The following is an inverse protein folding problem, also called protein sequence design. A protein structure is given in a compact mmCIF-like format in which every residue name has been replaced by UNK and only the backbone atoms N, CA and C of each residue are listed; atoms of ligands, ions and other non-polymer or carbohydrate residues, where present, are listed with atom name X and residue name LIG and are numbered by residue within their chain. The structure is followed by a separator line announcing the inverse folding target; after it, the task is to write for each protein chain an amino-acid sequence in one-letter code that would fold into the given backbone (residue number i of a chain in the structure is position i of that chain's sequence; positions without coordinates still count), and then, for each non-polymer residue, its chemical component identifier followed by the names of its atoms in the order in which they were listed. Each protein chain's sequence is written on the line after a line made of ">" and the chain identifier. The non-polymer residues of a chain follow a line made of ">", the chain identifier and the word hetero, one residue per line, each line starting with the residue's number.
data_IF_533083635086
#
_entry.id   IF_533083635086
#
_cell.length_a   1.000
_cell.length_b   1.000
_cell.length_c   1.000
_cell.angle_alpha   90.00
_cell.angle_beta   90.00
_cell.angle_gamma   90.00
#
_symmetry.space_group_name_H-M   'P 1'
#
loop_
_entity.id
_entity.type
_entity.pdbx_description
1 polymer ?
#
# COMPACT_ATOMS: atom_id res chain seq x y z
N UNK A 1 -9.75 74.94 -38.76
CA UNK A 1 -9.65 73.02 -39.11
C UNK A 1 -8.65 72.82 -40.09
N UNK A 2 -7.37 72.29 -39.66
CA UNK A 2 -5.97 72.43 -39.83
C UNK A 2 -5.78 71.66 -40.91
N UNK A 3 -4.83 71.88 -41.28
CA UNK A 3 -4.28 70.45 -42.98
C UNK A 3 -2.61 70.34 -42.55
N UNK A 4 -2.27 69.49 -43.39
CA UNK A 4 -0.37 69.00 -43.87
C UNK A 4 -0.72 67.53 -42.49
N UNK A 5 0.25 66.71 -42.80
CA UNK A 5 1.01 66.29 -44.51
C UNK A 5 1.71 65.00 -44.36
N UNK A 6 2.13 64.84 -45.54
CA UNK A 6 2.98 63.65 -45.86
C UNK A 6 3.88 63.03 -44.97
N UNK A 7 4.33 61.46 -45.23
CA UNK A 7 5.20 60.43 -45.26
C UNK A 7 6.84 61.21 -44.19
N UNK A 8 7.35 59.69 -44.37
CA UNK A 8 8.63 59.61 -43.72
C UNK A 8 8.64 59.31 -42.40
N UNK A 9 9.60 58.79 -41.51
CA UNK A 9 10.79 58.05 -42.07
C UNK A 9 11.19 56.68 -41.10
N UNK A 10 11.86 55.95 -41.90
CA UNK A 10 13.11 55.11 -41.51
C UNK A 10 13.81 55.18 -40.17
N UNK A 11 13.67 54.67 -38.89
CA UNK A 11 14.59 54.42 -38.10
C UNK A 11 15.41 53.14 -37.94
N UNK A 12 16.72 53.10 -38.55
CA UNK A 12 17.58 51.59 -38.27
C UNK A 12 18.43 51.17 -36.71
N UNK A 13 18.41 50.03 -36.62
CA UNK A 13 18.56 49.47 -35.43
C UNK A 13 20.17 49.36 -35.73
N UNK A 14 20.75 50.33 -34.72
CA UNK A 14 22.43 49.73 -34.24
C UNK A 14 22.76 48.60 -33.21
N UNK A 15 23.41 47.35 -33.47
CA UNK A 15 23.53 46.44 -32.86
C UNK A 15 24.96 47.15 -32.33
N UNK A 16 25.00 47.36 -31.40
CA UNK A 16 26.38 47.60 -30.11
C UNK A 16 27.07 46.29 -29.54
N UNK A 17 27.96 45.77 -30.13
CA UNK A 17 28.88 44.11 -30.26
C UNK A 17 29.90 44.64 -28.95
N UNK A 18 29.57 44.52 -27.52
CA UNK A 18 30.54 43.84 -26.74
C UNK A 18 30.24 44.05 -25.45
N UNK A 19 29.33 43.41 -24.97
CA UNK A 19 28.98 42.75 -23.47
C UNK A 19 28.42 41.64 -23.15
N UNK A 20 29.82 40.69 -23.04
CA UNK A 20 29.77 39.47 -22.69
C UNK A 20 29.39 39.42 -20.46
N UNK A 21 28.01 38.46 -20.73
CA UNK A 21 27.58 38.93 -19.42
C UNK A 21 28.38 37.62 -18.59
N UNK A 22 29.47 37.22 -17.43
CA UNK A 22 29.83 36.37 -16.78
C UNK A 22 28.67 36.33 -15.98
N UNK A 23 28.97 35.05 -15.80
CA UNK A 23 27.36 34.32 -15.10
C UNK A 23 28.32 33.24 -14.07
N UNK A 24 28.55 34.45 -13.16
CA UNK A 24 29.01 34.00 -11.78
C UNK A 24 27.92 33.51 -10.48
N UNK A 25 27.28 31.85 -11.09
CA UNK A 25 26.62 31.74 -9.80
C UNK A 25 26.62 31.03 -9.12
N UNK A 26 27.23 31.53 -8.45
CA UNK A 26 27.72 31.52 -6.92
C UNK A 26 26.26 30.99 -5.96
N UNK A 27 25.33 30.14 -6.54
CA UNK A 27 24.27 29.48 -5.80
C UNK A 27 24.86 28.14 -4.79
N UNK A 28 25.61 28.34 -3.27
CA UNK A 28 25.73 27.15 -2.92
C UNK A 28 24.29 26.74 -2.25
N UNK A 29 23.88 25.83 -3.10
CA UNK A 29 22.59 25.39 -2.48
C UNK A 29 22.75 23.90 -1.40
N UNK A 30 23.28 24.27 -0.06
CA UNK A 30 23.41 24.00 1.30
C UNK A 30 22.03 23.35 1.50
N UNK A 31 21.22 22.53 0.87
CA UNK A 31 20.42 21.77 1.14
C UNK A 31 20.95 20.26 1.77
N UNK A 32 20.81 20.99 2.96
CA UNK A 32 20.74 20.26 4.01
C UNK A 32 19.37 18.55 4.32
N UNK A 33 20.06 17.90 3.17
CA UNK A 33 18.42 16.89 2.86
C UNK A 33 18.56 16.36 4.58
N UNK A 34 17.81 16.51 5.06
CA UNK A 34 17.71 15.46 6.90
C UNK A 34 17.27 14.46 5.92
N UNK A 35 17.91 13.23 6.67
CA UNK A 35 17.36 12.07 6.14
C UNK A 35 16.22 11.23 6.05
N UNK A 36 15.18 11.87 6.78
CA UNK A 36 13.57 12.27 7.12
C UNK A 36 13.29 12.53 5.65
N UNK A 37 13.46 13.14 4.72
CA UNK A 37 12.86 13.99 3.64
C UNK A 37 13.50 12.56 2.57
N UNK A 38 13.86 11.90 2.33
CA UNK A 38 14.03 10.93 2.06
C UNK A 38 13.43 9.75 1.98
N UNK A 39 13.38 9.31 3.66
CA UNK A 39 13.14 7.94 3.96
C UNK A 39 11.26 7.94 3.11
N UNK A 40 10.64 8.73 2.75
CA UNK A 40 9.47 8.81 2.38
C UNK A 40 9.25 9.88 1.04
N UNK A 41 10.02 9.99 0.98
CA UNK A 41 10.21 10.43 -0.23
C UNK A 41 9.20 10.09 -1.54
N UNK A 42 9.74 8.85 -1.35
CA UNK A 42 8.69 8.16 -2.91
C UNK A 42 7.57 8.28 -2.34
N UNK A 43 6.77 8.10 -1.56
CA UNK A 43 5.26 7.92 -0.71
C UNK A 43 4.86 9.31 -1.01
N UNK A 44 5.25 10.26 -0.60
CA UNK A 44 4.90 11.84 -1.10
C UNK A 44 5.11 12.47 -2.54
N UNK A 45 6.08 11.65 -3.08
CA UNK A 45 6.02 11.82 -4.67
C UNK A 45 4.41 10.94 -5.36
N UNK A 46 4.53 9.87 -4.68
CA UNK A 46 3.60 9.37 -5.17
C UNK A 46 1.92 9.36 -4.60
N UNK A 47 1.61 10.84 -3.89
CA UNK A 47 0.79 11.40 -3.76
C UNK A 47 0.04 10.45 -2.50
N UNK A 48 1.15 9.70 -1.33
CA UNK A 48 -0.02 8.63 -0.27
C UNK A 48 0.65 10.31 1.09
N UNK A 49 -0.33 10.33 1.75
CA UNK A 49 -0.25 11.41 2.57
C UNK A 49 -0.45 10.47 4.16
N UNK A 50 0.48 10.82 5.09
CA UNK A 50 0.73 10.66 5.95
C UNK A 50 -0.24 10.63 7.10
N UNK A 51 -0.92 10.19 7.81
CA UNK A 51 -2.31 9.87 8.44
C UNK A 51 -1.39 10.72 9.67
N UNK A 52 -2.18 11.50 10.40
CA UNK A 52 -2.20 11.84 11.51
C UNK A 52 -1.89 11.06 12.66
N UNK A 53 -1.29 11.14 13.85
CA UNK A 53 -0.99 10.31 14.99
C UNK A 53 -2.55 10.00 15.76
N UNK A 54 -3.31 10.95 16.22
CA UNK A 54 -4.63 10.78 17.03
C UNK A 54 -5.40 10.55 16.38
N UNK A 55 -5.44 9.87 15.02
CA UNK A 55 -6.63 9.94 14.33
C UNK A 55 -7.23 8.03 14.75
N UNK A 56 -8.34 7.56 14.62
CA UNK A 56 -9.12 6.86 14.76
C UNK A 56 -8.16 5.24 14.29
N UNK A 57 -8.12 5.31 12.90
CA UNK A 57 -7.38 5.04 12.01
C UNK A 57 -5.88 4.36 12.43
N UNK A 58 -5.16 5.50 12.53
CA UNK A 58 -3.62 5.35 12.83
C UNK A 58 -3.82 4.76 13.75
N UNK A 59 -4.64 4.96 15.33
CA UNK A 59 -4.63 4.42 16.62
C UNK A 59 -4.65 2.31 16.66
N UNK A 60 -6.03 2.21 15.39
CA UNK A 60 -6.19 1.00 15.34
C UNK A 60 -5.05 0.19 14.21
N UNK A 61 -4.58 0.95 13.26
CA UNK A 61 -3.30 -0.03 12.89
C UNK A 61 -2.23 0.23 13.53
N UNK A 62 -1.40 1.25 14.36
CA UNK A 62 -0.55 0.78 15.41
C UNK A 62 -0.82 -0.07 16.35
N UNK A 63 -1.74 0.13 17.06
CA UNK A 63 -2.69 -1.09 17.36
C UNK A 63 -2.35 -2.27 17.36
N UNK A 64 -2.42 -2.69 16.42
CA UNK A 64 -2.60 -4.13 16.10
C UNK A 64 -1.04 -4.31 15.60
N UNK A 65 0.18 -3.05 15.06
CA UNK A 65 1.18 -3.64 14.72
C UNK A 65 1.94 -4.19 16.08
N UNK A 66 1.68 -3.20 17.26
CA UNK A 66 2.05 -3.39 18.82
C UNK A 66 1.87 -4.58 19.47
N UNK A 67 1.08 -5.37 18.73
CA UNK A 67 0.77 -7.16 19.02
C UNK A 67 1.74 -7.82 18.45
N UNK A 68 2.43 -7.44 17.41
CA UNK A 68 3.20 -8.54 16.78
C UNK A 68 4.55 -8.72 17.71
N UNK A 69 5.37 -7.13 17.76
CA UNK A 69 6.22 -7.28 18.34
C UNK A 69 6.24 -5.61 18.68
N UNK A 70 7.06 -5.10 19.44
CA UNK A 70 7.55 -4.05 20.42
C UNK A 70 8.25 -3.08 18.98
N UNK A 71 7.96 -2.92 17.67
CA UNK A 71 8.25 -2.48 16.86
C UNK A 71 8.12 -0.92 16.82
N UNK A 72 8.75 -0.05 16.55
CA UNK A 72 8.28 1.03 16.26
C UNK A 72 8.06 1.88 15.26
N UNK A 73 6.99 2.10 15.33
CA UNK A 73 5.96 2.85 13.90
C UNK A 73 6.18 3.95 13.60
N UNK A 74 7.10 3.81 12.80
CA UNK A 74 7.69 5.48 11.83
C UNK A 74 6.49 5.98 11.24
N UNK A 75 6.27 5.27 10.42
CA UNK A 75 4.44 6.20 9.69
C UNK A 75 3.70 5.53 9.31
N UNK A 76 2.19 5.62 9.00
CA UNK A 76 1.20 5.09 8.46
C UNK A 76 0.96 6.30 7.44
N UNK A 77 1.06 5.53 6.18
CA UNK A 77 0.55 6.69 4.71
C UNK A 77 -1.00 6.10 4.17
N UNK A 78 -1.93 7.07 4.01
CA UNK A 78 -2.87 6.61 3.27
C UNK A 78 -2.78 6.47 2.04
N UNK A 79 -2.91 5.53 1.11
CA UNK A 79 -3.12 4.97 -0.30
C UNK A 79 -4.38 5.93 -0.82
N UNK A 80 -3.88 6.83 -1.73
CA UNK A 80 -5.22 8.11 -2.38
C UNK A 80 -6.41 7.02 -2.99
N UNK A 81 -7.39 7.15 -3.04
CA UNK A 81 -8.98 6.30 -3.11
C UNK A 81 -8.87 6.66 -4.93
N UNK A 82 -8.45 8.11 -5.47
CA UNK A 82 -8.09 8.08 -6.98
C UNK A 82 -7.12 7.20 -7.37
N UNK A 83 -6.74 6.40 -6.84
CA UNK A 83 -4.77 5.19 -7.25
C UNK A 83 -5.17 4.79 -8.58
N UNK A 84 -4.02 4.59 -9.48
CA UNK A 84 -4.18 4.34 -10.46
C UNK A 84 -5.02 3.63 -11.40
N UNK A 85 -5.58 3.43 -12.35
CA UNK A 85 -6.14 2.38 -13.36
C UNK A 85 -7.51 1.77 -12.26
N UNK A 86 -8.78 3.21 -11.86
CA UNK A 86 -9.67 2.44 -11.38
C UNK A 86 -9.79 1.47 -10.86
N UNK A 87 -8.95 1.24 -9.72
CA UNK A 87 -9.07 -0.23 -8.74
C UNK A 87 -9.77 0.12 -7.90
N UNK A 88 -9.98 1.51 -7.14
CA UNK A 88 -11.26 1.03 -6.38
C UNK A 88 -12.71 0.71 -7.12
N UNK A 89 -13.24 1.22 -7.99
CA UNK A 89 -13.72 0.70 -8.60
C UNK A 89 -14.02 -0.77 -9.13
N UNK A 90 -12.55 -1.32 -9.53
CA UNK A 90 -13.50 -2.58 -9.59
C UNK A 90 -13.51 -3.53 -8.41
N UNK A 91 -12.68 -2.86 -6.95
CA UNK A 91 -13.16 -3.31 -5.98
C UNK A 91 -14.47 -3.33 -5.41
N UNK A 92 -14.99 -1.94 -5.86
CA UNK A 92 -16.35 -2.32 -5.10
C UNK A 92 -17.46 -2.66 -6.09
N UNK A 93 -17.12 -3.24 -7.69
CA UNK A 93 -17.97 -3.89 -8.66
C UNK A 93 -17.72 -5.32 -7.89
N UNK A 94 -16.41 -5.83 -7.78
CA UNK A 94 -16.53 -7.08 -7.40
C UNK A 94 -16.96 -7.24 -5.80
N UNK A 95 -16.96 -6.71 -4.87
CA UNK A 95 -17.20 -6.76 -3.82
C UNK A 95 -19.10 -6.64 -4.20
N UNK A 96 -19.37 -6.01 -4.84
CA UNK A 96 -20.99 -5.96 -4.72
C UNK A 96 -21.26 -6.91 -5.67
N UNK A 97 -20.50 -7.78 -6.15
CA UNK A 97 -20.99 -8.90 -7.01
C UNK A 97 -20.81 -9.66 -5.98
N UNK A 98 -19.74 -10.28 -5.48
CA UNK A 98 -19.36 -11.13 -4.28
C UNK A 98 -20.96 -11.23 -3.13
N UNK A 99 -21.48 -10.21 -2.75
CA UNK A 99 -22.48 -9.79 -1.40
C UNK A 99 -23.93 -10.24 -2.33
N UNK A 100 -23.80 -10.17 -4.04
CA UNK A 100 -25.42 -10.71 -4.76
C UNK A 100 -24.75 -12.51 -4.95
N UNK A 101 -23.49 -12.79 -5.30
CA UNK A 101 -23.39 -14.20 -5.02
C UNK A 101 -23.67 -15.08 -4.11
N UNK A 102 -23.31 -14.86 -3.02
CA UNK A 102 -23.36 -15.19 -1.81
C UNK A 102 -24.55 -14.99 -0.97
N UNK A 103 -25.60 -14.16 -1.36
CA UNK A 103 -26.88 -14.12 -0.34
C UNK A 103 -26.51 -13.18 0.72
N UNK A 104 -25.99 -12.14 0.25
CA UNK A 104 -25.72 -10.87 1.14
C UNK A 104 -24.54 -11.18 1.88
N UNK A 105 -23.88 -12.14 1.89
CA UNK A 105 -22.77 -12.23 2.76
C UNK A 105 -21.27 -11.77 1.65
N UNK A 106 -21.19 -10.74 1.61
CA UNK A 106 -19.59 -10.07 1.38
C UNK A 106 -18.66 -9.92 2.45
N UNK A 107 -18.15 -11.12 2.23
CA UNK A 107 -17.10 -11.06 3.20
C UNK A 107 -16.15 -10.60 3.08
N UNK A 108 -15.87 -8.89 2.99
CA UNK A 108 -15.05 -8.28 2.96
C UNK A 108 -13.95 -8.38 4.07
N UNK A 109 -12.87 -8.67 4.41
CA UNK A 109 -12.09 -8.36 5.54
C UNK A 109 -10.93 -7.64 5.28
N UNK A 110 -9.86 -7.43 6.06
CA UNK A 110 -8.78 -6.66 6.30
C UNK A 110 -7.68 -7.89 6.64
N UNK A 111 -6.72 -7.59 5.84
CA UNK A 111 -5.44 -8.33 5.88
C UNK A 111 -4.15 -7.51 5.50
N UNK A 112 -2.96 -8.18 6.34
CA UNK A 112 -1.87 -7.61 5.70
C UNK A 112 -1.05 -8.30 4.59
N UNK A 113 -0.23 -7.54 3.87
CA UNK A 113 0.89 -7.95 3.08
C UNK A 113 1.99 -7.38 2.90
N UNK A 114 3.01 -8.37 3.71
CA UNK A 114 4.62 -7.83 3.56
C UNK A 114 5.60 -8.22 2.41
N UNK A 115 6.49 -6.97 2.45
CA UNK A 115 7.09 -6.99 1.04
C UNK A 115 7.89 -5.98 0.48
N UNK A 116 8.68 -6.16 0.12
CA UNK A 116 9.95 -4.77 -0.20
C UNK A 116 9.34 -3.47 -0.30
N UNK A 117 9.74 -2.57 -0.16
CA UNK A 117 9.37 -1.10 -0.73
C UNK A 117 8.83 -1.15 -2.23
N UNK A 118 9.97 -1.58 -2.94
CA UNK A 118 9.58 -1.27 -4.12
C UNK A 118 8.74 -2.07 -4.89
N UNK A 119 8.31 -3.15 -4.33
CA UNK A 119 7.24 -4.61 -4.66
C UNK A 119 5.81 -3.92 -4.13
N UNK A 120 5.73 -3.00 -2.61
CA UNK A 120 4.89 -2.33 -2.50
C UNK A 120 4.62 -1.02 -3.47
N UNK A 121 5.29 -0.47 -3.83
CA UNK A 121 4.95 0.56 -4.51
C UNK A 121 4.60 0.22 -6.01
N UNK A 122 5.12 -1.12 -6.60
CA UNK A 122 4.48 -1.39 -8.00
C UNK A 122 3.43 -2.01 -7.88
N UNK A 123 2.71 -2.72 -6.58
CA UNK A 123 1.44 -2.67 -6.31
C UNK A 123 0.55 -1.94 -6.24
N UNK A 124 0.67 -0.86 -5.73
CA UNK A 124 0.18 0.23 -5.42
C UNK A 124 -0.20 1.20 -6.98
N UNK A 125 0.91 1.34 -7.77
CA UNK A 125 0.78 1.38 -9.14
C UNK A 125 0.33 0.79 -10.40
N UNK A 126 0.59 -0.40 -10.26
CA UNK A 126 0.55 -1.69 -11.60
C UNK A 126 -0.07 -2.58 -10.97
N UNK A 127 -0.73 -2.41 -9.71
CA UNK A 127 -1.34 -3.84 -9.14
C UNK A 127 -0.24 -5.23 -8.74
N UNK A 128 -1.17 -5.79 -8.31
CA UNK A 128 -0.20 -7.17 -8.00
C UNK A 128 0.29 -7.68 -9.53
N UNK A 129 1.20 -7.86 -9.59
CA UNK A 129 1.76 -8.59 -11.03
C UNK A 129 2.27 -9.89 -11.18
N UNK A 130 2.59 -10.64 -9.70
CA UNK A 130 3.12 -11.97 -9.64
C UNK A 130 2.21 -12.56 -8.75
N UNK A 131 1.36 -13.67 -9.08
CA UNK A 131 1.29 -14.61 -7.72
C UNK A 131 2.94 -15.54 -7.54
N UNK A 132 2.80 -15.99 -5.75
CA UNK A 132 3.75 -16.36 -6.16
C UNK A 132 3.40 -17.42 -4.98
N UNK A 133 4.35 -18.83 -5.33
CA UNK A 133 3.86 -19.82 -4.40
C UNK A 133 4.40 -19.46 -3.23
N UNK A 134 3.89 -19.84 -1.62
CA UNK A 134 4.12 -19.37 -0.49
C UNK A 134 6.15 -19.69 -0.50
N UNK A 135 6.84 -18.97 0.43
CA UNK A 135 8.29 -19.18 0.25
C UNK A 135 8.87 -21.21 0.45
N UNK A 136 7.83 -21.68 1.15
CA UNK A 136 8.13 -23.25 1.70
C UNK A 136 7.64 -23.97 0.76
N UNK A 137 6.82 -23.63 -0.92
CA UNK A 137 6.24 -24.09 -1.68
C UNK A 137 5.02 -25.16 -0.98
N UNK A 138 4.22 -24.59 0.34
CA UNK A 138 3.52 -25.36 0.83
C UNK A 138 2.17 -24.54 0.42
N UNK A 139 1.63 -23.44 -0.03
CA UNK A 139 0.49 -23.16 -0.66
C UNK A 139 0.47 -23.10 -1.77
N UNK A 140 -1.17 -23.01 -2.87
CA UNK A 140 -1.24 -22.57 -3.98
C UNK A 140 -0.65 -21.54 -4.46
N UNK A 141 -0.50 -21.10 -6.01
CA UNK A 141 -0.41 -20.24 -6.52
C UNK A 141 -1.24 -18.59 -6.41
N UNK A 142 -0.84 -17.66 -5.45
CA UNK A 142 -1.73 -16.72 -5.35
C UNK A 142 -1.05 -15.43 -4.43
N UNK A 143 -1.95 -14.42 -4.30
CA UNK A 143 -1.65 -13.61 -3.70
C UNK A 143 -1.86 -14.11 -1.79
N UNK A 144 -0.83 -14.13 -1.20
CA UNK A 144 -0.74 -15.04 0.18
C UNK A 144 -1.05 -13.17 1.08
N UNK A 145 -2.38 -12.92 2.01
CA UNK A 145 -2.12 -12.02 2.89
C UNK A 145 -2.99 -12.85 4.23
N UNK A 146 -1.97 -11.71 5.45
CA UNK A 146 -2.28 -12.70 6.51
C UNK A 146 -3.42 -12.11 7.09
N UNK A 147 -4.43 -11.99 7.71
CA UNK A 147 -5.61 -12.05 9.05
C UNK A 147 -5.27 -10.91 9.66
N UNK A 148 -5.98 -10.34 10.09
CA UNK A 148 -5.49 -8.85 11.00
C UNK A 148 -4.66 -9.39 12.77
N UNK A 149 -5.24 -10.46 13.00
CA UNK A 149 -4.70 -11.43 14.27
C UNK A 149 -3.57 -11.87 13.93
N UNK A 150 -3.24 -12.40 12.73
CA UNK A 150 -1.81 -12.90 11.80
C UNK A 150 -0.49 -11.56 12.01
N UNK A 151 -0.67 -10.41 12.59
CA UNK A 151 0.12 -9.32 12.23
C UNK A 151 1.86 -10.17 12.05
N UNK A 152 2.26 -10.56 12.71
CA UNK A 152 3.50 -11.20 12.94
C UNK A 152 3.53 -11.59 11.37
N UNK A 153 2.63 -12.86 10.88
CA UNK A 153 3.36 -13.15 9.57
C UNK A 153 3.43 -12.57 8.54
N UNK A 154 2.52 -11.46 8.40
CA UNK A 154 2.61 -10.04 8.03
C UNK A 154 3.75 -9.37 7.96
N UNK A 155 4.47 -9.37 9.09
CA UNK A 155 5.79 -8.36 9.44
C UNK A 155 6.75 -9.03 9.21
N UNK A 156 7.00 -10.29 9.30
CA UNK A 156 7.94 -11.11 8.96
C UNK A 156 8.31 -11.48 7.27
N UNK A 157 7.43 -11.29 6.61
CA UNK A 157 7.44 -11.38 4.96
C UNK A 157 7.50 -10.29 4.48
N UNK A 158 7.99 -9.00 5.69
CA UNK A 158 8.52 -7.52 4.88
C UNK A 158 10.10 -7.69 4.66
N UNK A 159 10.67 -7.02 3.64
CA UNK A 159 11.76 -6.70 3.70
C UNK A 159 12.45 -5.13 3.81
N UNK A 160 13.68 -5.29 4.68
CA UNK A 160 13.96 -3.64 5.23
C UNK A 160 14.60 -3.25 4.20
N UNK A 161 14.55 -1.79 4.14
CA UNK A 161 14.83 -1.03 3.25
C UNK A 161 16.52 -0.74 3.51
N UNK A 162 17.00 0.36 2.61
CA UNK A 162 18.51 1.47 2.89
C UNK A 162 17.82 2.10 4.03
N UNK A 163 17.28 2.61 4.42
CA UNK A 163 16.74 3.41 5.75
C UNK A 163 16.58 2.87 6.93
N UNK A 164 16.53 1.27 6.81
CA UNK A 164 16.73 0.28 8.00
C UNK A 164 14.92 0.37 8.53
N UNK A 165 13.89 0.55 7.28
CA UNK A 165 12.86 0.15 7.64
C UNK A 165 12.13 -0.93 6.75
N UNK A 166 10.56 -0.94 7.45
CA UNK A 166 10.53 -2.43 6.92
C UNK A 166 8.49 -1.75 6.92
N UNK A 167 8.41 -2.46 5.53
CA UNK A 167 7.26 -1.65 4.83
C UNK A 167 6.29 -3.15 4.90
N UNK A 168 4.65 -2.68 5.19
CA UNK A 168 3.47 -3.46 4.91
C UNK A 168 2.11 -3.04 4.44
N UNK A 169 1.50 -3.59 3.53
CA UNK A 169 0.10 -2.92 3.37
C UNK A 169 -1.30 -3.39 4.05
N UNK A 170 -1.58 -2.54 4.77
CA UNK A 170 -3.13 -3.33 5.02
C UNK A 170 -4.13 -2.78 3.91
N UNK A 171 -4.76 -4.14 3.35
CA UNK A 171 -5.92 -4.02 2.51
C UNK A 171 -6.68 -4.64 2.87
N UNK A 172 -7.77 -4.13 1.83
CA UNK A 172 -9.74 -5.10 2.07
C UNK A 172 -9.25 -5.68 1.03
N UNK A 173 -9.80 -7.10 1.08
CA UNK A 173 -10.08 -8.43 0.41
C UNK A 173 -11.46 -8.86 0.39
N UNK A 174 -11.89 -8.95 -1.03
CA UNK A 174 -12.96 -9.75 -0.96
C UNK A 174 -13.02 -11.17 -1.04
N UNK A 175 -13.49 -12.25 0.15
CA UNK A 175 -13.04 -13.45 0.30
C UNK A 175 -13.99 -14.26 -0.80
N UNK A 176 -14.86 -14.11 0.08
CA UNK A 176 -16.44 -14.95 -0.88
C UNK A 176 -16.38 -16.20 -0.06
N UNK A 177 -16.87 -17.36 -0.85
CA UNK A 177 -16.54 -19.01 0.11
C UNK A 177 -14.65 -19.26 -0.16
N UNK A 178 -14.37 -19.28 1.21
CA UNK A 178 -12.79 -19.94 1.11
C UNK A 178 -13.07 -21.16 0.42
N UNK A 179 -12.38 -22.06 0.15
CA UNK A 179 -11.83 -23.28 0.47
C UNK A 179 -10.48 -23.67 0.78
N UNK A 180 -10.45 -24.97 1.62
CA UNK A 180 -9.13 -25.20 2.29
C UNK A 180 -7.71 -25.53 1.01
N UNK A 181 -6.98 -25.23 1.25
CA UNK A 181 -5.79 -25.28 0.31
C UNK A 181 -4.62 -25.63 0.96
N UNK A 182 -4.38 -27.00 0.60
CA UNK A 182 -3.91 -28.07 1.45
C UNK A 182 -2.02 -27.66 0.96
N UNK A 183 -1.18 -27.92 2.07
CA UNK A 183 0.13 -28.20 2.31
C UNK A 183 0.62 -28.91 1.01
N UNK A 184 1.27 -28.21 0.03
CA UNK A 184 1.80 -28.94 -1.32
C UNK A 184 1.07 -28.60 -2.23
N UNK A 185 0.46 -27.59 -2.49
CA UNK A 185 -1.54 -27.88 -3.62
C UNK A 185 -0.11 -27.08 -4.64
N UNK A 186 -0.43 -27.38 -6.04
CA UNK A 186 -0.41 -26.41 -7.20
C UNK A 186 -1.85 -25.84 -7.75
N UNK A 187 -2.41 -25.33 -6.97
CA UNK A 187 -3.77 -24.77 -7.17
C UNK A 187 -3.68 -23.58 -7.43
N UNK A 188 -3.86 -22.52 -9.27
CA UNK A 188 -3.89 -21.86 -9.12
C UNK A 188 -4.93 -21.09 -9.59
N UNK A 189 -5.81 -21.36 -9.16
CA UNK A 189 -7.37 -20.66 -9.79
C UNK A 189 -8.60 -22.12 -8.36
N UNK A 190 -9.48 -21.45 -8.37
CA UNK A 190 -9.84 -21.93 -7.39
C UNK A 190 -10.82 -23.77 -7.53
N UNK A 191 -10.84 -24.73 -6.79
CA UNK A 191 -11.15 -26.35 -6.99
C UNK A 191 -12.19 -26.35 -7.47
N UNK A 192 -13.15 -25.36 -7.52
CA UNK A 192 -14.68 -25.62 -8.43
C UNK A 192 -15.29 -23.75 -8.15
N UNK A 193 -16.32 -23.91 -9.13
CA UNK A 193 -17.42 -22.77 -9.24
C UNK A 193 -17.91 -22.88 -7.99
N UNK A 194 -18.13 -23.25 -7.30
CA UNK A 194 -18.85 -23.31 -5.59
C UNK A 194 -17.60 -22.04 -4.42
N UNK A 195 -16.46 -21.81 -4.92
CA UNK A 195 -15.30 -21.50 -4.44
C UNK A 195 -14.81 -20.03 -4.90
N UNK A 196 -14.15 -18.96 -4.09
CA UNK A 196 -13.72 -17.73 -4.18
C UNK A 196 -12.39 -17.68 -3.95
N UNK A 197 -11.96 -17.93 -2.92
CA UNK A 197 -10.75 -17.95 -2.25
C UNK A 197 -9.99 -19.12 -1.50
N UNK A 198 -8.33 -18.87 -1.04
CA UNK A 198 -8.54 -20.03 -0.74
C UNK A 198 -7.96 -20.02 0.62
N UNK A 199 -7.90 -20.78 1.50
CA UNK A 199 -7.21 -20.58 3.02
C UNK A 199 -6.38 -21.80 3.45
N UNK A 200 -5.83 -21.85 3.75
CA UNK A 200 -4.64 -22.71 5.10
C UNK A 200 -5.71 -23.40 5.76
N UNK A 201 -6.63 -22.83 6.56
CA UNK A 201 -7.29 -23.69 7.89
C UNK A 201 -8.82 -23.03 7.43
N UNK A 202 -9.80 -23.55 7.15
CA UNK A 202 -11.34 -23.55 7.58
C UNK A 202 -12.01 -22.92 8.34
N UNK A 203 -10.84 -23.84 9.73
CA UNK A 203 -11.37 -23.32 11.24
C UNK A 203 -10.31 -22.60 11.71
N UNK A 204 -9.30 -22.12 11.52
CA UNK A 204 -8.93 -20.85 12.20
C UNK A 204 -7.21 -20.25 10.61
N UNK A 205 -8.14 -19.94 9.81
CA UNK A 205 -7.24 -19.18 8.75
C UNK A 205 -6.33 -18.21 9.52
N UNK A 206 -5.14 -18.72 8.91
CA UNK A 206 -4.30 -17.68 8.90
C UNK A 206 -3.28 -17.25 8.17
N UNK A 207 -3.61 -17.77 7.04
CA UNK A 207 -3.82 -16.89 5.89
C UNK A 207 -4.48 -17.60 4.71
N UNK A 208 -4.61 -16.05 3.56
CA UNK A 208 -5.83 -15.93 2.42
C UNK A 208 -4.80 -16.42 1.45
N UNK A 209 -5.79 -17.02 0.23
CA UNK A 209 -5.26 -16.71 -1.09
C UNK A 209 -5.64 -16.43 -1.76
N UNK A 210 -5.45 -15.53 -2.41
CA UNK A 210 -6.58 -14.56 -4.09
C UNK A 210 -5.78 -15.28 -4.93
N UNK A 211 -6.46 -16.01 -5.66
CA UNK A 211 -6.05 -16.03 -7.00
C UNK A 211 -5.89 -15.37 -8.59
N UNK A 212 -4.83 -15.22 -9.27
CA UNK A 212 -4.40 -14.17 -10.36
C UNK A 212 -5.42 -13.93 -10.84
N UNK A 213 -6.30 -14.13 -11.61
CA UNK A 213 -7.56 -13.74 -12.27
C UNK A 213 -8.69 -13.03 -11.62
N UNK A 214 -8.11 -12.66 -10.28
CA UNK A 214 -8.93 -11.92 -9.59
C UNK A 214 -8.10 -10.89 -8.43
N UNK A 215 -7.00 -11.46 -8.15
CA UNK A 215 -6.32 -10.37 -7.20
C UNK A 215 -6.79 -8.86 -7.17
N UNK A 216 -6.08 -8.16 -8.78
CA UNK A 216 -6.49 -6.83 -8.74
C UNK A 216 -7.76 -6.19 -8.64
N UNK A 217 -9.13 -7.10 -8.56
CA UNK A 217 -10.45 -6.58 -8.86
C UNK A 217 -10.77 -7.38 -7.30
N UNK A 218 -10.22 -8.18 -6.42
CA UNK A 218 -10.45 -8.30 -4.81
C UNK A 218 -9.38 -7.84 -3.59
N UNK A 219 -8.55 -7.15 -4.34
CA UNK A 219 -7.59 -6.77 -3.29
C UNK A 219 -7.36 -5.22 -3.67
N UNK A 220 -7.69 -4.49 -2.19
CA UNK A 220 -7.76 -3.12 -2.79
C UNK A 220 -6.85 -2.32 -1.41
N UNK A 221 -5.36 -2.21 -1.66
CA UNK A 221 -4.61 -1.41 -0.71
C UNK A 221 -5.20 -0.48 -0.20
N UNK A 222 -5.20 -0.22 1.12
CA UNK A 222 -5.70 1.36 1.50
C UNK A 222 -4.21 2.31 2.40
N UNK A 223 -3.53 1.35 3.39
CA UNK A 223 -2.33 2.02 3.68
C UNK A 223 -1.00 1.23 3.56
N UNK A 224 -0.36 2.12 3.82
CA UNK A 224 1.41 1.60 4.22
C UNK A 224 1.46 1.98 5.19
N UNK A 225 2.31 0.73 5.90
CA UNK A 225 2.91 0.89 7.64
C UNK A 225 3.86 0.52 7.06
N UNK A 226 5.08 1.95 7.90
CA UNK A 226 6.41 1.94 7.67
C UNK A 226 6.73 1.49 9.48
N UNK A 227 7.58 0.63 9.64
CA UNK A 227 8.32 0.28 11.11
C UNK A 227 9.54 -0.21 11.10
N UNK A 228 10.34 -0.02 12.20
CA UNK A 228 11.45 -0.38 12.67
C UNK A 228 11.43 -1.84 13.36
N UNK A 229 12.20 -2.65 13.04
CA UNK A 229 12.34 -4.02 13.47
C UNK A 229 12.67 -3.58 15.09
N UNK A 230 12.01 -4.06 15.85
CA UNK A 230 12.91 -4.27 17.48
C UNK A 230 13.80 -5.23 17.54
N UNK A 231 15.36 -5.35 17.88
CA UNK A 231 16.16 -5.71 18.20
C UNK A 231 16.28 -6.56 19.27
N UNK A 232 15.29 -6.23 20.33
CA UNK A 232 15.48 -6.15 21.70
C UNK A 232 14.67 -7.86 22.28
N UNK A 233 15.26 -8.70 22.49
CA UNK A 233 15.04 -9.94 23.10
C UNK A 233 14.01 -9.93 24.34
N UNK A 234 13.02 -10.34 24.54
CA UNK A 234 12.17 -10.22 25.61
C UNK A 234 10.93 -9.18 25.95
N UNK A 235 9.83 -9.58 25.53
CA UNK A 235 8.92 -10.03 26.68
C UNK A 235 7.31 -9.96 26.41
N UNK A 236 7.18 -11.05 26.35
CA UNK A 236 5.47 -11.86 26.03
C UNK A 236 4.36 -11.22 27.02
N UNK A 237 3.89 -10.11 26.17
CA UNK A 237 2.60 -9.76 26.98
C UNK A 237 1.31 -10.42 26.37
N UNK A 238 0.65 -10.70 28.04
CA UNK A 238 -0.78 -11.34 27.39
C UNK A 238 -1.49 -10.79 26.69
N UNK A 239 -2.04 -11.06 25.30
CA UNK A 239 -2.39 -10.92 24.14
C UNK A 239 -4.36 -11.06 24.20
N UNK A 240 -4.43 -11.98 24.86
CA UNK A 240 -5.99 -12.07 25.61
C UNK A 240 -7.13 -11.45 25.81
N UNK A 241 -7.20 -9.75 26.31
CA UNK A 241 -8.00 -9.13 26.06
C UNK A 241 -8.18 -7.85 24.91
N UNK A 242 -7.87 -7.97 23.78
CA UNK A 242 -7.33 -6.81 22.66
C UNK A 242 -8.23 -7.84 21.58
N UNK A 243 -8.26 -8.94 21.64
CA UNK A 243 -9.07 -9.66 20.64
C UNK A 243 -10.73 -9.80 20.39
N UNK A 244 -11.12 -9.06 21.66
CA UNK A 244 -12.45 -8.48 21.47
C UNK A 244 -12.33 -6.93 20.59
N UNK A 245 -11.34 -6.16 20.97
CA UNK A 245 -11.59 -5.16 20.39
C UNK A 245 -11.17 -4.79 19.13
N UNK A 246 -10.33 -6.00 18.29
CA UNK A 246 -10.32 -5.80 16.84
C UNK A 246 -11.61 -6.26 16.14
N UNK A 247 -12.00 -7.01 16.65
CA UNK A 247 -13.76 -7.61 15.81
C UNK A 247 -14.49 -6.47 15.92
N UNK A 248 -14.80 -5.66 17.01
CA UNK A 248 -15.37 -4.57 17.02
C UNK A 248 -15.56 -3.45 16.03
N UNK A 249 -14.14 -3.37 15.56
CA UNK A 249 -13.37 -2.03 14.89
C UNK A 249 -13.16 -2.56 13.14
N UNK A 250 -13.99 -3.87 12.88
CA UNK A 250 -13.77 -4.42 11.50
C UNK A 250 -13.60 -3.07 10.82
N UNK A 251 -15.35 -2.99 11.12
CA UNK A 251 -15.90 -1.95 9.56
C UNK A 251 -15.10 -0.08 9.86
N UNK A 252 -14.25 -0.24 10.62
CA UNK A 252 -13.63 1.37 10.59
C UNK A 252 -12.49 1.65 9.72
N UNK A 253 -12.32 0.81 8.51
CA UNK A 253 -11.20 0.88 7.50
C UNK A 253 -11.81 1.35 6.07
N UNK A 254 -13.23 1.82 6.18
CA UNK A 254 -14.10 1.61 5.37
C UNK A 254 -13.68 4.08 5.33
#
# INVERSE_FOLDING_TARGET
>A
MEHVGDLEEQTSITIDKNEIPHFDSDSEDDSFSSPIFEEFGVFKKNGWSRIHGGSKCYKIITGCIAQGMGNDVAAVHKIPWSGPNGRLEAFRISSAEMVKKRGGNGSVKHAWYGGSRDEICGIIFHGFQRCRQSDNGEDGFGVHLYPLEFVMDGLLSSVEDEYGLQHILLCNVVLGKMEEVRPGSKQFEQSSIEFDSGVDSLSRPTRFIIWEACMNSRIFPSYVVSFRAFNGRGKGTNYSFFFEYIRGYADLFC
#
